data_IF_419722327270
#
_entry.id   IF_419722327270
#
_cell.length_a   1.000
_cell.length_b   1.000
_cell.length_c   1.000
_cell.angle_alpha   90.00
_cell.angle_beta   90.00
_cell.angle_gamma   90.00
#
_symmetry.space_group_name_H-M   'P 1'
#
loop_
_entity.id
_entity.type
_entity.pdbx_description
1 polymer ?
#
# COMPACT_ATOMS: atom_id res chain seq x y z
N UNK A 1 10.03 -56.37 -29.40
CA UNK A 1 9.65 -57.66 -28.71
C UNK A 1 9.62 -58.59 -27.75
N UNK A 2 8.53 -58.34 -26.50
CA UNK A 2 8.34 -59.35 -25.18
C UNK A 2 9.57 -59.25 -24.55
N UNK A 3 9.52 -59.08 -23.51
CA UNK A 3 8.46 -59.28 -22.12
C UNK A 3 8.38 -58.59 -20.82
N UNK A 4 7.71 -57.48 -20.44
CA UNK A 4 6.51 -58.21 -19.36
C UNK A 4 6.89 -59.32 -17.93
N UNK A 5 7.04 -58.58 -16.89
CA UNK A 5 5.88 -59.59 -15.96
C UNK A 5 6.43 -58.21 -14.74
N UNK A 6 4.91 -58.17 -14.35
CA UNK A 6 4.66 -57.22 -13.19
C UNK A 6 4.46 -58.80 -12.14
N UNK A 7 4.39 -58.44 -10.92
CA UNK A 7 3.20 -59.25 -9.64
C UNK A 7 2.69 -58.64 -9.27
N UNK A 8 1.67 -59.57 -9.15
CA UNK A 8 0.39 -59.09 -8.24
C UNK A 8 -0.08 -59.94 -6.55
N UNK A 9 -0.76 -59.88 -5.74
CA UNK A 9 -1.37 -60.68 -5.33
C UNK A 9 -0.44 -61.17 -3.78
N UNK A 10 -0.95 -60.92 -2.54
CA UNK A 10 -1.99 -61.15 -1.96
C UNK A 10 -2.12 -60.94 -0.46
N UNK A 11 -2.96 -60.57 0.11
CA UNK A 11 -4.03 -60.99 1.01
C UNK A 11 -3.85 -61.66 2.65
N UNK A 12 -3.71 -61.36 3.26
CA UNK A 12 -4.30 -62.04 4.30
C UNK A 12 -5.57 -61.17 5.41
N UNK A 13 -6.42 -60.94 5.56
CA UNK A 13 -7.25 -60.75 6.19
C UNK A 13 -7.85 -61.55 7.79
N UNK A 14 -7.23 -61.04 9.01
CA UNK A 14 -7.74 -61.81 9.82
C UNK A 14 -8.65 -60.48 10.88
N UNK A 15 -10.38 -61.15 10.56
CA UNK A 15 -11.14 -60.51 11.56
C UNK A 15 -10.85 -61.79 12.92
N UNK A 16 -10.64 -61.37 14.09
CA UNK A 16 -11.04 -61.74 14.94
C UNK A 16 -12.20 -60.97 16.26
N UNK A 17 -13.03 -61.83 17.41
CA UNK A 17 -14.53 -61.39 17.29
C UNK A 17 -14.31 -60.42 18.77
N UNK A 18 -15.17 -59.47 19.18
CA UNK A 18 -16.21 -59.46 20.36
C UNK A 18 -15.57 -59.70 21.48
N UNK A 19 -15.83 -58.46 22.28
CA UNK A 19 -16.34 -58.11 23.78
C UNK A 19 -17.51 -57.40 23.65
N UNK A 20 -18.67 -57.35 24.01
CA UNK A 20 -19.79 -56.26 24.21
C UNK A 20 -19.41 -55.60 25.87
N UNK A 21 -18.72 -54.80 26.31
CA UNK A 21 -18.41 -53.80 27.30
C UNK A 21 -19.03 -52.92 27.22
N UNK A 22 -20.58 -52.47 28.39
CA UNK A 22 -21.12 -51.83 28.54
C UNK A 22 -20.22 -50.71 29.25
N UNK A 23 -19.69 -49.47 29.00
CA UNK A 23 -19.30 -48.65 29.17
C UNK A 23 -19.84 -46.99 29.10
N UNK A 24 -19.98 -45.83 29.86
CA UNK A 24 -21.12 -44.85 29.62
C UNK A 24 -21.28 -44.38 28.59
N UNK A 25 -22.34 -43.93 27.94
CA UNK A 25 -22.40 -42.44 27.49
C UNK A 25 -21.24 -41.07 28.01
N UNK A 26 -20.50 -41.62 27.55
CA UNK A 26 -19.73 -39.73 27.66
C UNK A 26 -20.65 -39.32 26.18
N UNK A 27 -21.99 -38.12 26.22
CA UNK A 27 -21.31 -37.42 25.75
C UNK A 27 -20.42 -36.40 24.35
N UNK A 28 -20.15 -37.36 23.60
CA UNK A 28 -19.20 -36.77 22.71
C UNK A 28 -19.60 -35.36 22.71
N UNK A 29 -19.28 -34.18 23.02
CA UNK A 29 -19.24 -32.69 23.25
C UNK A 29 -18.82 -32.84 21.54
N UNK A 30 -19.32 -32.57 20.83
CA UNK A 30 -19.02 -32.58 19.28
C UNK A 30 -17.77 -31.29 19.39
N UNK A 31 -16.81 -32.13 18.97
CA UNK A 31 -16.11 -30.95 19.24
C UNK A 31 -16.09 -29.61 18.24
N UNK A 32 -15.98 -28.14 18.49
CA UNK A 32 -16.55 -27.08 18.04
C UNK A 32 -16.01 -27.14 16.59
N UNK A 33 -16.99 -27.08 15.49
CA UNK A 33 -16.09 -26.86 14.39
C UNK A 33 -15.82 -25.67 14.70
N UNK A 34 -14.49 -25.65 13.74
CA UNK A 34 -13.88 -24.48 13.81
C UNK A 34 -14.23 -23.62 12.79
N UNK A 35 -15.21 -22.46 13.60
CA UNK A 35 -16.05 -21.27 12.77
C UNK A 35 -15.34 -20.29 11.52
N UNK A 36 -15.75 -20.83 10.63
CA UNK A 36 -15.42 -20.32 8.99
C UNK A 36 -14.58 -19.02 9.65
N UNK A 37 -13.44 -18.48 9.30
CA UNK A 37 -12.71 -17.63 9.85
C UNK A 37 -13.67 -16.66 9.56
N UNK A 38 -14.16 -14.97 10.28
CA UNK A 38 -15.06 -14.47 10.14
C UNK A 38 -14.11 -14.09 8.81
N UNK A 39 -14.81 -13.20 8.02
CA UNK A 39 -15.09 -12.83 6.10
C UNK A 39 -13.93 -11.24 6.46
N UNK A 40 -12.32 -11.60 6.67
CA UNK A 40 -11.33 -10.47 6.79
C UNK A 40 -11.26 -9.50 5.83
N UNK A 41 -12.83 -9.00 5.37
CA UNK A 41 -12.17 -7.29 4.90
C UNK A 41 -11.66 -7.67 3.69
N UNK A 42 -12.13 -8.37 2.93
CA UNK A 42 -11.32 -8.07 1.86
C UNK A 42 -12.37 -7.04 1.33
N UNK A 43 -10.91 -5.55 0.45
CA UNK A 43 -11.47 -4.30 0.09
C UNK A 43 -10.80 -4.38 -1.44
N UNK A 44 -11.39 -4.03 -2.14
CA UNK A 44 -10.65 -3.93 -3.68
C UNK A 44 -11.19 -2.43 -4.00
N UNK A 45 -9.82 -1.65 -4.69
CA UNK A 45 -10.09 -0.55 -5.32
C UNK A 45 -9.66 -0.28 -6.35
N UNK A 46 -9.94 0.03 -7.79
CA UNK A 46 -9.81 0.53 -8.73
C UNK A 46 -9.54 2.28 -9.27
N UNK A 47 -8.26 2.10 -9.97
CA UNK A 47 -8.34 3.10 -10.61
C UNK A 47 -7.72 3.48 -11.94
N UNK A 48 -8.21 3.36 -12.85
CA UNK A 48 -7.78 3.22 -13.98
C UNK A 48 -7.23 1.51 -14.56
N UNK A 49 -5.98 1.72 -15.39
CA UNK A 49 -5.76 -0.03 -15.12
C UNK A 49 -4.76 -0.63 -13.81
N UNK A 50 -5.04 0.00 -12.44
CA UNK A 50 -4.58 -0.12 -11.78
C UNK A 50 -5.67 -0.69 -10.38
N UNK A 51 -5.31 -2.01 -10.08
CA UNK A 51 -6.42 -2.39 -8.93
C UNK A 51 -5.29 -2.65 -7.79
N UNK A 52 -6.19 -2.37 -6.84
CA UNK A 52 -5.62 -2.52 -5.13
C UNK A 52 -6.93 -3.91 -3.99
N UNK A 53 -6.39 -4.84 -4.14
CA UNK A 53 -6.56 -5.67 -2.71
C UNK A 53 -6.42 -6.14 -1.77
N UNK A 54 -7.14 -5.63 -0.47
CA UNK A 54 -6.98 -5.95 1.08
C UNK A 54 -7.41 -7.30 1.07
N UNK A 55 -6.59 -7.98 1.62
CA UNK A 55 -6.15 -9.66 2.04
C UNK A 55 -5.90 -9.27 3.56
N UNK A 56 -7.18 -9.35 4.82
CA UNK A 56 -6.66 -8.97 6.14
C UNK A 56 -5.67 -8.14 6.61
N UNK A 57 -4.51 -8.15 6.56
CA UNK A 57 -3.67 -7.32 7.16
C UNK A 57 -2.80 -6.85 5.69
N UNK A 58 -2.48 -7.43 4.52
CA UNK A 58 -1.84 -7.23 3.45
C UNK A 58 -2.53 -6.26 2.32
N UNK A 59 -2.31 -5.08 2.07
CA UNK A 59 -3.11 -4.72 0.67
C UNK A 59 -1.69 -5.13 -0.62
N UNK A 60 -2.54 -5.52 -1.75
CA UNK A 60 -1.77 -5.90 -2.86
C UNK A 60 -1.93 -4.91 -3.95
N UNK A 61 -1.15 -4.27 -4.72
CA UNK A 61 -1.28 -3.80 -5.51
C UNK A 61 -0.87 -4.06 -7.43
N UNK A 62 -1.94 -4.13 -8.13
CA UNK A 62 -1.59 -4.45 -9.48
C UNK A 62 -1.49 -3.66 -10.54
N UNK A 63 -1.36 -3.67 -11.96
CA UNK A 63 -1.27 -2.93 -13.25
C UNK A 63 -1.96 -4.57 -14.16
N UNK A 64 -3.28 -4.32 -13.98
CA UNK A 64 -4.43 -5.31 -14.62
C UNK A 64 -3.96 -6.89 -14.01
N UNK A 65 -2.95 -7.94 -14.40
CA UNK A 65 -2.55 -9.07 -13.89
C UNK A 65 -1.57 -8.66 -13.13
N UNK A 66 -0.58 -8.05 -13.55
CA UNK A 66 1.00 -8.16 -12.94
C UNK A 66 0.71 -7.58 -11.45
N UNK A 67 1.75 -8.31 -10.51
CA UNK A 67 1.83 -7.99 -9.25
C UNK A 67 2.71 -6.40 -8.87
N UNK A 68 2.66 -5.25 -8.93
CA UNK A 68 3.48 -4.37 -9.01
C UNK A 68 4.51 -4.25 -7.17
N UNK A 69 3.56 -3.91 -6.44
CA UNK A 69 4.16 -3.94 -5.11
C UNK A 69 2.91 -4.30 -3.89
N UNK A 70 3.30 -4.41 -2.74
CA UNK A 70 2.44 -5.12 -1.43
C UNK A 70 2.67 -4.37 -0.38
N UNK A 71 1.87 -4.08 0.61
CA UNK A 71 2.20 -3.33 2.14
C UNK A 71 2.76 -4.86 2.86
N UNK A 72 4.14 -4.63 3.36
CA UNK A 72 4.52 -5.45 4.23
C UNK A 72 5.13 -5.09 5.80
N UNK A 73 5.27 -5.76 6.62
CA UNK A 73 5.72 -5.47 8.11
C UNK A 73 4.68 -4.33 9.03
N UNK A 74 4.78 -4.41 10.12
CA UNK A 74 3.85 -4.15 10.98
C UNK A 74 3.47 -2.63 10.64
N UNK A 75 4.65 -1.87 10.19
CA UNK A 75 4.39 -0.27 10.08
C UNK A 75 3.57 0.16 9.16
N UNK A 76 3.51 -0.96 8.19
CA UNK A 76 2.98 -0.28 6.58
C UNK A 76 0.95 -1.33 6.28
N UNK A 77 0.84 -1.89 7.88
CA UNK A 77 -0.49 -2.75 8.07
C UNK A 77 -1.52 -1.64 8.64
N UNK A 78 -2.68 -1.91 7.91
CA UNK A 78 -3.33 -1.00 8.27
C UNK A 78 -4.97 -1.32 7.24
N UNK A 79 -5.70 -0.36 7.29
CA UNK A 79 -6.92 -0.56 6.51
C UNK A 79 -6.66 0.14 5.12
N UNK A 80 -6.67 -0.71 4.36
CA UNK A 80 -7.13 0.41 3.01
C UNK A 80 -7.95 0.94 2.30
N UNK A 81 -7.41 2.68 2.60
CA UNK A 81 -8.61 3.54 2.28
C UNK A 81 -8.65 3.87 1.30
N UNK A 82 -7.73 3.58 -0.14
CA UNK A 82 -8.12 4.46 -1.28
C UNK A 82 -6.92 3.78 -2.18
N UNK A 83 -7.03 4.07 -3.53
CA UNK A 83 -6.07 3.69 -4.26
C UNK A 83 -6.01 4.79 -5.70
N UNK A 84 -5.25 5.60 -5.65
CA UNK A 84 -4.88 6.96 -6.47
C UNK A 84 -3.81 7.24 -7.45
N UNK A 85 -4.46 7.59 -8.50
CA UNK A 85 -2.96 7.55 -9.47
C UNK A 85 -2.51 8.76 -9.58
N UNK A 86 -0.89 8.47 -9.46
CA UNK A 86 -0.31 10.15 -10.11
C UNK A 86 0.09 10.36 -11.17
N UNK A 87 -0.07 11.38 -12.37
CA UNK A 87 1.07 11.46 -13.74
C UNK A 87 2.40 11.67 -12.84
N UNK A 88 3.22 10.64 -13.33
CA UNK A 88 4.58 11.52 -13.59
C UNK A 88 5.40 11.00 -15.25
N UNK A 89 5.87 12.87 -15.37
CA UNK A 89 5.74 12.30 -17.23
C UNK A 89 4.41 11.33 -18.06
N UNK A 90 5.24 10.65 -18.76
CA UNK A 90 4.42 9.95 -19.85
C UNK A 90 3.83 8.35 -19.00
N UNK A 91 4.60 8.26 -17.58
CA UNK A 91 3.77 7.53 -16.90
C UNK A 91 2.81 7.80 -15.98
N UNK A 92 2.10 7.10 -15.52
CA UNK A 92 1.27 6.86 -14.19
C UNK A 92 1.38 5.74 -12.76
N UNK A 93 1.19 6.29 -11.75
CA UNK A 93 1.94 5.52 -10.84
C UNK A 93 0.70 5.22 -9.91
N UNK A 94 0.56 4.15 -9.24
CA UNK A 94 -0.24 4.09 -8.25
C UNK A 94 0.23 4.09 -6.79
N UNK A 95 -0.67 4.73 -5.97
CA UNK A 95 -0.29 4.56 -4.51
C UNK A 95 -1.61 4.23 -3.90
N UNK A 96 -1.37 3.70 -2.87
CA UNK A 96 -2.45 3.63 -1.76
C UNK A 96 -2.61 4.54 -0.90
N UNK A 97 -3.43 4.59 0.11
CA UNK A 97 -3.95 5.17 1.38
C UNK A 97 -4.46 3.89 2.15
N UNK A 98 -3.52 3.72 3.31
CA UNK A 98 -3.71 2.97 4.40
C UNK A 98 -3.84 3.41 5.83
N UNK A 99 -5.07 3.29 6.39
CA UNK A 99 -4.94 3.77 7.78
C UNK A 99 -3.62 3.02 8.86
N UNK A 100 -3.02 3.09 9.26
CA UNK A 100 -2.06 2.49 10.23
C UNK A 100 -2.94 3.08 12.04
N UNK A 101 -2.97 2.06 12.46
CA UNK A 101 -3.82 2.58 13.72
C UNK A 101 -2.54 3.16 14.51
N UNK A 102 -1.24 3.40 14.22
CA UNK A 102 -0.52 4.31 15.42
C UNK A 102 -0.11 5.75 14.42
N UNK A 103 0.00 5.29 12.98
CA UNK A 103 0.70 6.23 12.24
C UNK A 103 -0.65 7.36 11.68
N UNK A 104 -1.84 6.85 11.82
CA UNK A 104 -2.59 7.26 10.66
C UNK A 104 -2.80 7.28 9.24
N UNK A 105 -3.04 7.76 8.56
CA UNK A 105 -3.21 7.59 6.91
C UNK A 105 -1.80 7.58 6.49
N UNK A 106 -1.23 6.87 5.99
CA UNK A 106 -0.04 6.58 5.55
C UNK A 106 -0.21 6.37 3.85
N UNK A 107 0.51 6.66 2.77
CA UNK A 107 0.55 7.03 1.74
C UNK A 107 2.06 5.78 1.03
N UNK A 108 1.46 4.70 0.57
CA UNK A 108 2.05 3.63 0.26
C UNK A 108 2.28 3.69 -1.82
N UNK A 109 3.76 3.87 -2.44
CA UNK A 109 3.63 3.53 -3.63
C UNK A 109 4.43 2.28 -3.77
N UNK A 110 4.96 1.52 -5.33
CA UNK A 110 5.83 1.27 -5.20
C UNK A 110 7.95 1.42 -5.27
N UNK A 111 8.94 0.89 -5.24
CA UNK A 111 9.81 2.05 -4.81
C UNK A 111 10.18 2.98 -5.91
N UNK A 112 10.47 3.87 -5.19
CA UNK A 112 11.90 4.71 -6.22
C UNK A 112 12.59 3.87 -7.19
N UNK A 113 12.97 4.26 -8.53
CA UNK A 113 13.49 3.48 -9.19
C UNK A 113 14.75 3.26 -8.43
N UNK A 114 15.17 2.76 -7.95
CA UNK A 114 16.66 2.49 -6.93
C UNK A 114 17.76 3.03 -7.52
N UNK A 115 18.06 4.11 -7.02
CA UNK A 115 19.93 5.25 -7.18
C UNK A 115 20.71 4.35 -7.49
N UNK A 116 20.56 2.87 -7.87
CA UNK A 116 21.29 2.20 -8.25
C UNK A 116 20.99 1.52 -9.99
N UNK A 117 20.97 1.81 -11.04
CA UNK A 117 20.53 1.68 -12.26
C UNK A 117 20.83 0.06 -12.58
N UNK A 118 21.52 -0.22 -11.82
CA UNK A 118 21.82 -2.23 -12.03
C UNK A 118 20.75 -2.71 -11.59
N UNK A 119 19.30 -2.31 -10.43
CA UNK A 119 18.21 -2.69 -9.86
C UNK A 119 17.28 -2.60 -10.50
N UNK A 120 16.98 -1.23 -11.72
CA UNK A 120 16.41 -1.36 -12.14
C UNK A 120 16.05 -1.91 -13.92
N UNK A 121 17.05 -2.56 -13.85
CA UNK A 121 16.84 -3.54 -14.75
C UNK A 121 16.44 -5.00 -14.38
N UNK A 122 16.05 -5.37 -13.19
CA UNK A 122 15.35 -6.21 -12.55
C UNK A 122 13.85 -6.16 -11.79
N UNK A 123 13.28 -5.41 -11.89
CA UNK A 123 12.02 -5.39 -11.16
C UNK A 123 11.72 -6.40 -9.95
N UNK A 124 11.48 -6.63 -8.82
CA UNK A 124 11.23 -7.74 -8.23
C UNK A 124 10.07 -8.15 -8.29
N UNK A 125 9.08 -8.84 -8.53
CA UNK A 125 7.62 -8.93 -8.45
C UNK A 125 7.04 -8.72 -6.47
N UNK A 126 8.07 -9.52 -5.70
CA UNK A 126 7.49 -9.05 -4.26
C UNK A 126 8.42 -7.99 -3.88
N UNK A 127 8.25 -6.93 -4.55
CA UNK A 127 8.62 -5.58 -3.86
C UNK A 127 7.60 -4.97 -2.95
N UNK A 128 8.62 -4.38 -1.86
CA UNK A 128 7.60 -3.98 -0.38
C UNK A 128 7.43 -2.73 -0.73
N UNK A 129 6.20 -2.08 -0.56
CA UNK A 129 5.60 -0.68 -0.72
C UNK A 129 6.45 0.20 0.08
N UNK A 130 6.63 1.33 -0.90
CA UNK A 130 7.65 2.76 -0.66
C UNK A 130 6.99 3.17 0.24
N UNK A 131 7.07 3.50 1.69
CA UNK A 131 6.43 5.22 2.49
C UNK A 131 6.53 6.80 1.88
N UNK A 132 5.50 6.65 1.27
CA UNK A 132 5.81 7.91 0.15
C UNK A 132 5.32 9.46 0.87
N UNK A 133 4.51 8.79 2.11
CA UNK A 133 4.38 10.23 2.92
C UNK A 133 3.29 9.77 3.60
N UNK A 134 2.46 11.21 4.30
CA UNK A 134 1.27 11.18 5.39
C UNK A 134 0.26 11.79 4.94
N UNK A 135 -0.73 11.76 5.32
CA UNK A 135 -2.07 12.23 4.83
C UNK A 135 -2.70 12.69 6.32
N UNK A 136 -2.99 13.81 6.85
CA UNK A 136 -2.86 14.00 8.31
C UNK A 136 -4.94 14.67 8.34
N UNK A 137 -5.85 13.90 9.38
CA UNK A 137 -6.86 14.13 9.56
C UNK A 137 -7.70 15.25 9.82
N UNK A 138 -6.26 16.50 9.90
CA UNK A 138 -6.40 18.07 10.39
C UNK A 138 -5.48 18.86 9.46
N UNK A 139 -6.01 20.12 9.56
CA UNK A 139 -5.23 20.71 8.70
C UNK A 139 -3.74 21.02 9.44
N UNK A 140 -2.75 21.12 8.78
CA UNK A 140 -1.28 20.65 9.51
C UNK A 140 -0.59 22.46 9.36
N UNK A 141 0.56 22.91 10.10
CA UNK A 141 0.91 24.66 9.69
C UNK A 141 2.14 24.17 9.12
N UNK A 142 2.65 23.29 9.07
CA UNK A 142 3.86 22.55 8.36
C UNK A 142 4.25 20.98 8.91
N UNK A 143 4.49 20.38 7.05
CA UNK A 143 4.75 18.88 6.67
C UNK A 143 6.21 19.01 6.28
N UNK A 144 6.95 18.25 6.99
CA UNK A 144 8.91 18.01 6.70
C UNK A 144 8.68 16.29 6.08
N UNK A 145 9.07 16.15 4.43
CA UNK A 145 9.58 15.27 4.04
C UNK A 145 10.28 14.50 5.03
N UNK A 146 9.84 12.56 4.86
CA UNK A 146 10.97 11.81 5.08
C UNK A 146 12.55 11.97 5.80
N UNK A 147 12.64 12.53 3.82
CA UNK A 147 14.11 12.97 3.80
C UNK A 147 14.72 13.99 3.74
N UNK A 148 13.64 15.06 4.86
CA UNK A 148 13.97 16.18 4.77
C UNK A 148 14.39 17.05 3.56
N UNK A 149 14.60 16.60 2.50
CA UNK A 149 14.45 17.73 1.36
C UNK A 149 13.56 18.38 0.63
N UNK A 150 12.54 18.21 1.17
CA UNK A 150 11.02 18.93 0.89
C UNK A 150 9.96 19.20 2.43
N UNK A 151 9.79 20.29 2.42
CA UNK A 151 8.56 20.99 3.20
C UNK A 151 7.71 21.63 2.67
N UNK A 152 6.55 20.93 3.51
CA UNK A 152 5.11 22.08 3.30
C UNK A 152 4.65 22.81 4.34
N UNK A 153 4.21 24.45 3.81
CA UNK A 153 3.69 25.37 4.89
C UNK A 153 2.25 26.07 5.01
N UNK A 154 1.68 26.36 5.62
CA UNK A 154 0.56 27.24 5.37
C UNK A 154 1.13 28.80 5.92
N UNK A 155 0.83 29.17 4.59
CA UNK A 155 1.14 30.62 4.79
C UNK A 155 -0.44 31.59 4.18
N UNK A 156 -1.38 31.68 5.38
CA UNK A 156 -2.99 32.18 5.25
C UNK A 156 -3.19 31.41 4.31
N UNK A 157 -4.04 31.46 3.04
CA UNK A 157 -4.73 30.83 2.75
C UNK A 157 -4.18 29.69 1.43
N UNK A 158 -2.99 29.75 1.77
CA UNK A 158 -1.91 29.31 0.81
C UNK A 158 -1.76 28.24 1.52
N UNK A 159 -0.84 27.14 0.30
CA UNK A 159 0.08 26.33 1.06
C UNK A 159 1.29 26.04 0.04
N UNK A 160 2.21 26.55 0.56
CA UNK A 160 3.86 26.62 -0.40
C UNK A 160 4.48 25.41 -0.01
N UNK A 161 5.11 24.77 -1.02
CA UNK A 161 5.94 23.84 -0.99
C UNK A 161 7.37 24.05 -1.12
N UNK A 162 8.51 23.99 -0.35
CA UNK A 162 9.87 24.44 -0.68
C UNK A 162 10.54 22.88 -0.63
N UNK A 163 11.59 23.13 -1.89
CA UNK A 163 12.48 21.90 -2.19
C UNK A 163 14.06 22.50 -1.44
N UNK A 164 15.10 21.48 -0.94
CA UNK A 164 15.89 22.03 -1.19
C UNK A 164 17.10 22.44 -2.00
N UNK A 165 17.67 23.10 -2.15
CA UNK A 165 18.47 23.35 -3.05
C UNK A 165 19.69 22.35 -3.21
N UNK A 166 19.55 21.97 -2.39
CA UNK A 166 20.90 20.85 -2.75
C UNK A 166 20.79 19.49 -1.95
N UNK A 167 20.13 18.58 -2.37
CA UNK A 167 19.95 17.60 -1.66
C UNK A 167 20.86 16.73 -0.46
N UNK A 168 22.57 17.14 -1.24
CA UNK A 168 23.37 16.79 0.04
C UNK A 168 24.00 17.70 1.14
N UNK A 169 23.74 19.21 1.03
CA UNK A 169 23.95 20.32 1.87
C UNK A 169 22.69 21.06 1.77
N UNK A 170 21.82 20.62 3.15
CA UNK A 170 20.43 21.52 3.07
C UNK A 170 20.60 22.92 4.18
N UNK A 171 21.48 23.13 4.29
CA UNK A 171 22.22 24.47 4.50
C UNK A 171 22.29 25.65 3.25
N UNK A 172 22.10 25.31 2.06
CA UNK A 172 22.02 26.32 0.94
C UNK A 172 20.97 26.62 0.70
N UNK A 173 19.74 26.03 1.56
CA UNK A 173 18.43 26.71 1.83
C UNK A 173 17.82 25.86 1.02
N UNK A 174 16.40 26.27 0.71
CA UNK A 174 14.94 25.92 0.36
C UNK A 174 14.60 27.24 -0.93
N UNK A 175 13.86 26.28 -2.21
CA UNK A 175 13.72 27.07 -3.01
C UNK A 175 12.17 26.70 -3.42
N UNK A 176 11.40 27.61 -3.11
CA UNK A 176 9.59 27.39 -3.51
C UNK A 176 9.42 26.46 -4.81
N UNK A 177 8.43 25.43 -4.38
CA UNK A 177 8.04 24.66 -5.89
C UNK A 177 6.78 24.34 -6.23
N UNK A 178 5.92 24.59 -5.24
CA UNK A 178 4.79 24.89 -5.72
C UNK A 178 3.96 25.74 -4.32
N UNK A 179 3.32 26.65 -5.13
CA UNK A 179 2.00 27.11 -4.27
C UNK A 179 0.82 27.38 -4.81
N UNK A 180 0.05 26.96 -3.74
CA UNK A 180 -1.46 26.62 -4.15
C UNK A 180 -2.39 27.08 -3.26
N UNK A 181 -3.82 27.18 -3.21
CA UNK A 181 -4.71 27.34 -2.17
C UNK A 181 -5.54 26.66 -1.65
N UNK A 182 -5.46 26.50 -0.37
CA UNK A 182 -6.64 25.53 0.33
C UNK A 182 -5.38 25.07 1.89
N UNK A 183 -6.13 23.79 2.77
CA UNK A 183 -5.04 24.08 3.77
C UNK A 183 -4.50 22.52 3.81
N UNK A 184 -3.38 22.98 4.56
CA UNK A 184 -2.23 21.61 4.33
C UNK A 184 -2.59 20.59 4.64
N UNK A 185 -2.80 19.25 4.28
CA UNK A 185 -3.08 17.78 4.18
C UNK A 185 -2.33 16.81 4.93
N UNK A 186 -1.42 17.04 3.56
CA UNK A 186 -0.37 15.90 3.75
C UNK A 186 0.78 16.25 2.41
N UNK A 187 2.11 15.87 2.66
CA UNK A 187 2.79 16.24 1.34
C UNK A 187 3.64 14.30 1.20
N UNK A 188 3.48 13.97 -0.17
CA UNK A 188 3.67 12.57 -0.48
C UNK A 188 5.30 12.74 -1.76
N UNK A 189 5.92 11.97 -1.31
CA UNK A 189 7.38 11.78 -2.59
C UNK A 189 7.00 10.67 -3.32
N UNK A 190 7.30 10.71 -4.48
CA UNK A 190 7.91 10.21 -5.43
C UNK A 190 9.43 10.14 -6.29
N UNK A 191 9.73 9.23 -6.28
CA UNK A 191 11.20 9.48 -6.50
C UNK A 191 11.89 10.96 -6.20
N UNK A 192 12.32 11.81 -6.10
CA UNK A 192 12.73 13.39 -6.09
C UNK A 192 11.71 14.25 -5.83
N UNK A 193 10.12 14.53 -6.51
CA UNK A 193 9.66 14.96 -6.97
C UNK A 193 8.31 15.13 -5.40
N UNK A 194 7.82 16.34 -4.97
CA UNK A 194 6.90 16.75 -3.97
C UNK A 194 5.50 16.67 -4.39
N UNK A 195 4.78 15.98 -3.98
CA UNK A 195 3.21 16.17 -4.08
C UNK A 195 2.74 16.51 -2.54
N UNK A 196 1.61 17.98 -3.03
CA UNK A 196 1.04 18.10 -1.96
C UNK A 196 -0.19 18.02 -1.73
N UNK A 197 -0.91 17.65 -0.48
CA UNK A 197 -2.14 17.26 -0.37
C UNK A 197 -2.61 18.49 0.39
N UNK A 198 -4.15 19.01 -0.24
CA UNK A 198 -4.37 20.12 0.28
C UNK A 198 -5.95 19.77 0.05
N UNK A 199 -6.30 19.98 1.42
CA UNK A 199 -7.83 20.58 1.05
C UNK A 199 -8.69 21.45 0.98
N UNK A 200 -9.61 21.31 -0.25
CA UNK A 200 -9.63 22.43 -1.08
C UNK A 200 -11.40 23.31 -0.40
N UNK A 201 -11.37 24.43 -1.16
CA UNK A 201 -12.61 24.89 -0.37
C UNK A 201 -13.70 23.94 -0.61
N UNK A 202 -13.79 23.23 -1.31
CA UNK A 202 -15.21 21.98 -1.94
C UNK A 202 -14.84 20.56 -0.90
N UNK A 203 -14.19 20.95 0.21
CA UNK A 203 -13.73 19.51 1.15
C UNK A 203 -12.76 18.71 0.74
N UNK A 204 -12.73 18.62 -0.84
CA UNK A 204 -12.29 17.97 -1.60
C UNK A 204 -10.55 17.51 -0.99
N UNK A 205 -10.19 16.03 -0.99
CA UNK A 205 -8.49 16.32 -0.77
C UNK A 205 -7.95 16.35 -2.53
N UNK A 206 -7.28 17.37 -2.71
CA UNK A 206 -6.30 17.29 -3.77
C UNK A 206 -5.32 17.20 -3.72
N UNK A 207 -4.21 16.25 -4.56
CA UNK A 207 -3.57 16.32 -4.47
C UNK A 207 -2.55 17.28 -6.27
N UNK A 208 -1.52 17.99 -5.40
CA UNK A 208 -0.67 19.02 -6.66
C UNK A 208 0.65 18.58 -6.59
N UNK A 209 0.92 18.89 -7.71
CA UNK A 209 2.52 19.02 -8.22
C UNK A 209 2.82 20.25 -8.83
N UNK A 210 4.74 20.19 -9.06
CA UNK A 210 5.07 21.66 -9.83
C UNK A 210 4.43 21.06 -11.39
N UNK A 211 4.06 22.22 -11.67
CA UNK A 211 3.84 22.01 -13.36
C UNK A 211 4.88 22.97 -14.18
N UNK A 212 4.38 23.13 -15.57
CA UNK A 212 5.53 24.11 -15.98
C UNK A 212 5.09 25.30 -16.09
N UNK A 213 4.01 25.55 -15.57
CA UNK A 213 3.05 27.02 -15.03
C UNK A 213 2.81 27.50 -13.50
N UNK A 214 3.29 26.60 -12.74
CA UNK A 214 2.75 26.95 -11.33
C UNK A 214 2.43 25.09 -10.81
N UNK A 215 1.58 25.13 -10.18
CA UNK A 215 1.06 24.31 -9.18
C UNK A 215 -0.03 23.66 -10.34
N UNK A 216 -0.13 22.17 -10.53
CA UNK A 216 -0.97 21.69 -10.96
C UNK A 216 -1.61 20.58 -10.13
N UNK A 217 -3.09 20.47 -10.22
CA UNK A 217 -3.28 19.41 -9.74
C UNK A 217 -3.52 17.75 -10.50
N UNK A 218 -2.87 17.00 -9.69
CA UNK A 218 -2.29 16.02 -10.43
C UNK A 218 -3.56 14.82 -9.84
N UNK A 219 -4.18 14.46 -9.09
CA UNK A 219 -4.88 14.33 -8.83
C UNK A 219 -5.81 14.19 -7.44
N UNK A 220 -7.26 13.19 -6.81
CA UNK A 220 -7.32 13.74 -5.80
C UNK A 220 -7.60 12.00 -5.09
N UNK A 221 -7.83 12.49 -3.61
CA UNK A 221 -7.88 10.98 -2.53
C UNK A 221 -9.22 10.60 -1.97
N UNK A 222 -10.12 9.89 -2.11
CA UNK A 222 -11.11 9.58 -1.23
C UNK A 222 -10.52 8.79 -0.15
N UNK A 223 -11.17 9.32 1.26
CA UNK A 223 -11.28 8.84 2.50
C UNK A 223 -11.75 7.83 3.04
#
# INVERSE_FOLDING_TARGET
>A
MKKKSTWIASAAMAALLAFPSVVGAAEEEAAPQPEPPKPSQIRLETEGPFTSLQVGKWVYVFNDQEPIFHTKGGDQYGSLKDLFVLPFGPEQVPFIVVRHPKSGLMVFTDQWPKLNAEEAEKPDPQSEAYDSGRIFDTAQTKIVSKTSHHYAEQEGDEVVVYTANDFDDLQKGYHESIRTKGKLRGLILYDCCPFVVVETADDELAVFHAGEQGALKAGVIDL
#
